data_IF_049486582520
#
_entry.id   IF_049486582520
#
_cell.length_a   1.000
_cell.length_b   1.000
_cell.length_c   1.000
_cell.angle_alpha   90.00
_cell.angle_beta   90.00
_cell.angle_gamma   90.00
#
_symmetry.space_group_name_H-M   'P 1'
#
loop_
_entity.id
_entity.type
_entity.pdbx_description
1 polymer ?
#
# COMPACT_ATOMS: atom_id res chain seq x y z
N UNK A 1 -22.08 3.62 5.49
CA UNK A 1 -22.53 4.11 6.44
C UNK A 1 -22.21 5.85 6.48
N UNK A 2 -22.78 6.52 7.11
CA UNK A 2 -22.45 7.96 6.95
C UNK A 2 -22.26 8.49 8.10
N UNK A 3 -21.69 9.43 8.61
CA UNK A 3 -21.66 9.95 10.24
C UNK A 3 -21.46 11.49 10.30
N UNK A 4 -21.91 12.25 11.21
CA UNK A 4 -21.86 13.04 11.49
C UNK A 4 -20.81 14.12 12.20
N UNK A 5 -19.60 14.75 11.71
CA UNK A 5 -18.60 15.04 12.96
C UNK A 5 -18.64 16.81 12.95
N UNK A 6 -18.42 17.55 13.86
CA UNK A 6 -18.82 18.87 14.22
C UNK A 6 -17.35 19.37 14.12
N UNK A 7 -16.83 20.58 13.82
CA UNK A 7 -15.66 21.68 13.62
C UNK A 7 -14.65 20.96 13.34
N UNK A 8 -15.27 19.93 11.94
CA UNK A 8 -13.88 20.25 11.27
C UNK A 8 -14.41 20.27 9.50
N UNK A 9 -13.96 21.09 9.23
CA UNK A 9 -13.76 21.50 7.79
C UNK A 9 -13.89 20.47 6.23
N UNK A 10 -14.49 20.57 5.46
CA UNK A 10 -14.50 19.93 4.59
C UNK A 10 -13.17 19.84 3.44
N UNK A 11 -12.55 20.75 4.13
CA UNK A 11 -11.15 21.09 3.18
C UNK A 11 -10.07 20.43 3.62
N UNK A 12 -10.58 19.52 5.06
CA UNK A 12 -8.95 18.83 5.42
C UNK A 12 -9.51 17.47 5.20
N UNK A 13 -10.75 16.99 4.67
CA UNK A 13 -11.03 16.06 4.13
C UNK A 13 -11.08 15.61 3.00
N UNK A 14 -10.42 14.11 3.01
CA UNK A 14 -10.57 14.30 1.34
C UNK A 14 -10.77 12.54 0.87
N UNK A 15 -10.99 11.86 0.40
CA UNK A 15 -11.52 10.85 -0.38
C UNK A 15 -9.72 10.03 -0.10
N UNK A 16 -10.18 8.99 1.15
CA UNK A 16 -8.89 8.08 1.43
C UNK A 16 -8.32 8.33 2.64
N UNK A 17 -8.42 9.12 3.13
CA UNK A 17 -8.80 9.51 4.67
C UNK A 17 -9.33 8.24 5.60
N UNK A 18 -8.78 8.21 6.52
CA UNK A 18 -9.46 6.75 7.31
C UNK A 18 -9.55 7.60 8.48
N UNK A 19 -10.92 7.52 9.05
CA UNK A 19 -11.29 7.65 10.28
C UNK A 19 -10.79 6.55 11.08
N UNK A 20 -10.99 6.54 12.61
CA UNK A 20 -10.40 5.32 13.72
C UNK A 20 -10.83 6.48 14.89
N UNK A 21 -11.27 5.36 15.85
CA UNK A 21 -11.41 6.21 17.58
C UNK A 21 -9.48 6.26 17.91
N UNK A 22 -9.84 7.76 18.76
CA UNK A 22 -8.94 8.57 19.30
C UNK A 22 -7.62 7.50 20.10
N UNK A 23 -9.22 7.05 21.45
CA UNK A 23 -8.66 6.34 22.04
C UNK A 23 -8.11 4.51 21.91
N UNK A 24 -8.82 3.55 20.62
CA UNK A 24 -8.67 2.73 20.57
C UNK A 24 -7.95 2.48 19.44
N UNK A 25 -6.47 2.06 19.29
CA UNK A 25 -5.59 2.23 18.40
C UNK A 25 -5.97 3.34 16.87
N UNK A 26 -5.75 4.63 16.98
CA UNK A 26 -5.92 6.13 16.19
C UNK A 26 -5.16 5.59 15.06
N UNK A 27 -5.76 5.31 13.90
CA UNK A 27 -5.43 5.03 12.39
C UNK A 27 -4.28 7.00 12.39
N UNK A 28 -2.98 5.90 11.84
CA UNK A 28 -1.36 6.80 11.58
C UNK A 28 -0.94 6.80 10.00
N UNK A 29 -0.51 7.74 9.57
CA UNK A 29 -0.34 7.28 8.32
C UNK A 29 1.07 6.70 8.46
N UNK A 30 0.79 5.62 6.97
CA UNK A 30 2.57 4.86 7.02
C UNK A 30 3.12 5.53 5.88
N UNK A 31 4.79 5.43 6.48
CA UNK A 31 5.71 6.47 6.06
C UNK A 31 6.10 5.19 4.36
N UNK A 32 6.00 3.74 5.15
CA UNK A 32 5.94 2.64 4.06
C UNK A 32 5.68 1.32 4.42
N UNK A 33 5.52 0.32 3.58
CA UNK A 33 4.83 -0.90 4.48
C UNK A 33 5.78 -1.92 3.50
N UNK A 34 5.64 -2.99 4.17
CA UNK A 34 6.05 -3.93 3.17
C UNK A 34 4.73 -5.39 3.11
N UNK A 35 4.97 -5.36 1.38
CA UNK A 35 3.81 -6.33 1.38
C UNK A 35 4.00 -7.47 0.32
N UNK A 36 3.38 -8.68 0.05
CA UNK A 36 3.50 -9.63 -0.67
C UNK A 36 2.78 -8.89 -2.24
N UNK A 37 3.15 -9.36 -3.00
CA UNK A 37 2.41 -8.56 -4.64
C UNK A 37 2.85 -9.49 -5.58
N UNK A 38 1.73 -10.01 -6.24
CA UNK A 38 1.42 -11.09 -7.42
C UNK A 38 1.16 -9.85 -8.60
N UNK A 39 2.56 -10.25 -9.51
CA UNK A 39 2.83 -9.78 -10.50
C UNK A 39 1.96 -10.57 -11.81
N UNK A 40 1.32 -10.08 -12.15
CA UNK A 40 0.57 -9.93 -13.32
C UNK A 40 0.85 -10.05 -14.55
N UNK A 41 -0.02 -10.88 -15.60
CA UNK A 41 0.90 -10.85 -16.77
C UNK A 41 1.18 -9.15 -17.65
N UNK A 42 2.13 -8.84 -16.97
CA UNK A 42 3.15 -6.81 -17.55
C UNK A 42 4.13 -7.61 -18.60
N UNK A 43 4.15 -6.84 -19.47
CA UNK A 43 5.06 -6.94 -20.63
C UNK A 43 6.03 -6.09 -20.25
N UNK A 44 6.94 -5.69 -19.21
CA UNK A 44 7.59 -5.30 -18.45
C UNK A 44 8.63 -5.81 -17.11
N UNK A 45 9.74 -5.44 -17.25
CA UNK A 45 10.40 -5.79 -16.14
C UNK A 45 10.19 -4.44 -14.82
N UNK A 46 10.05 -5.66 -13.54
CA UNK A 46 9.51 -4.91 -12.35
C UNK A 46 10.91 -4.49 -11.55
N UNK A 47 11.77 -3.34 -11.51
CA UNK A 47 12.71 -3.39 -10.70
C UNK A 47 12.43 -2.03 -9.49
N UNK A 48 13.32 -2.21 -8.69
CA UNK A 48 13.19 -1.31 -7.21
C UNK A 48 13.29 0.29 -7.78
N UNK A 49 12.32 1.34 -7.51
CA UNK A 49 12.18 2.44 -7.71
C UNK A 49 10.87 2.34 -8.73
N UNK A 50 10.29 1.13 -9.72
CA UNK A 50 9.07 0.85 -9.68
C UNK A 50 8.14 1.78 -9.48
N UNK A 51 7.15 2.76 -9.82
CA UNK A 51 6.00 3.39 -9.12
C UNK A 51 4.67 3.73 -9.18
N UNK A 52 4.30 2.16 -9.70
CA UNK A 52 2.97 2.09 -10.27
C UNK A 52 1.31 3.04 -8.91
N UNK A 53 0.64 3.61 -9.58
CA UNK A 53 -0.66 4.11 -8.70
C UNK A 53 -0.98 2.47 -7.82
N UNK A 54 -1.22 2.50 -6.98
CA UNK A 54 -2.36 1.49 -6.33
C UNK A 54 -3.38 2.31 -5.44
N UNK A 55 -4.27 1.67 -5.40
CA UNK A 55 -5.09 1.53 -5.05
C UNK A 55 -5.62 0.46 -3.83
N UNK A 56 -5.95 1.67 -2.57
CA UNK A 56 -5.88 0.88 -1.08
C UNK A 56 -6.94 1.17 -0.58
N UNK A 57 -8.20 0.27 -0.14
CA UNK A 57 -9.59 0.56 0.18
C UNK A 57 -10.42 1.87 -0.70
N UNK A 58 -10.20 2.95 -0.49
CA UNK A 58 -10.46 4.28 -1.25
C UNK A 58 -9.28 5.39 -1.85
N UNK A 59 -8.74 5.12 -0.82
CA UNK A 59 -7.58 5.82 -1.33
C UNK A 59 -6.74 5.52 -2.57
N UNK A 60 -6.31 6.62 -3.72
CA UNK A 60 -5.34 6.10 -5.00
C UNK A 60 -4.27 7.08 -4.51
N UNK A 61 -3.44 6.23 -4.53
CA UNK A 61 -1.95 7.26 -4.37
C UNK A 61 -0.73 6.39 -5.27
N UNK A 62 0.24 6.96 -5.49
CA UNK A 62 1.37 6.14 -6.20
C UNK A 62 2.53 6.01 -5.59
N UNK A 63 2.58 4.81 -5.18
CA UNK A 63 3.55 4.06 -4.52
C UNK A 63 4.67 3.47 -5.10
N UNK A 64 6.25 4.06 -4.49
CA UNK A 64 7.07 3.33 -4.95
C UNK A 64 7.90 2.24 -4.07
N UNK A 65 7.96 1.66 -4.96
CA UNK A 65 8.71 -0.14 -4.80
C UNK A 65 10.33 0.65 -4.06
N UNK A 66 10.19 0.73 -2.74
CA UNK A 66 11.61 0.89 -2.34
C UNK A 66 12.84 -0.03 -2.89
N UNK A 67 12.53 -1.37 -1.81
CA UNK A 67 13.05 -2.46 -2.05
C UNK A 67 12.84 -3.48 -2.52
N UNK A 68 13.05 -4.63 -3.19
CA UNK A 68 12.09 -6.18 -3.62
C UNK A 68 13.74 -7.30 -2.89
N UNK A 69 12.90 -7.32 -1.69
CA UNK A 69 13.18 -8.44 -0.93
C UNK A 69 13.36 -10.20 -1.16
N UNK A 70 12.25 -10.92 -1.46
CA UNK A 70 12.43 -11.98 -1.69
C UNK A 70 11.26 -12.39 -3.09
N UNK A 71 11.71 -13.13 -3.81
CA UNK A 71 10.74 -14.12 -4.83
C UNK A 71 10.59 -14.90 -3.36
N UNK A 72 9.45 -15.03 -4.06
CA UNK A 72 8.19 -16.32 -3.17
C UNK A 72 7.44 -16.99 -4.94
N UNK A 73 7.48 -18.10 -4.28
CA UNK A 73 6.76 -19.06 -5.02
C UNK A 73 4.89 -18.77 -4.74
N UNK A 74 4.36 -18.78 -5.75
CA UNK A 74 2.99 -18.29 -5.20
C UNK A 74 2.09 -19.67 -4.90
N UNK A 75 2.51 -20.60 -5.21
CA UNK A 75 1.79 -21.92 -4.78
C UNK A 75 2.23 -22.94 -3.56
N UNK A 76 3.68 -22.40 -2.96
CA UNK A 76 4.10 -23.45 -2.40
C UNK A 76 4.38 -22.20 -0.96
N UNK A 77 4.49 -21.05 -0.85
CA UNK A 77 4.75 -20.09 -0.31
C UNK A 77 6.67 -20.47 0.40
N UNK A 78 6.96 -20.97 -0.39
CA UNK A 78 8.69 -20.83 -0.23
C UNK A 78 8.98 -19.85 -0.55
N UNK A 79 10.26 -19.93 -0.10
CA UNK A 79 11.51 -18.48 0.02
C UNK A 79 12.29 -19.16 -1.64
N UNK A 80 12.24 -18.79 -2.65
CA UNK A 80 13.23 -19.11 -3.59
C UNK A 80 14.52 -18.24 -3.68
N UNK A 81 14.46 -17.26 -3.67
CA UNK A 81 16.11 -16.36 -3.66
C UNK A 81 15.43 -14.97 -2.72
N UNK A 82 16.47 -14.54 -2.07
CA UNK A 82 16.67 -13.57 -1.01
C UNK A 82 17.56 -12.44 -1.98
N UNK A 83 16.52 -11.33 -2.52
CA UNK A 83 18.06 -10.26 -3.08
C UNK A 83 17.96 -10.22 -4.52
N UNK A 84 16.48 -10.91 -5.06
CA UNK A 84 16.78 -10.90 -6.24
C UNK A 84 17.07 -10.05 -7.22
N UNK A 85 18.16 -9.75 -8.25
CA UNK A 85 17.96 -9.01 -9.36
C UNK A 85 16.98 -9.24 -10.76
N UNK A 86 15.91 -8.43 -10.59
CA UNK A 86 14.65 -8.25 -11.02
C UNK A 86 15.30 -7.58 -12.95
#
# INVERSE_FOLDING_TARGET
>A
MGFNVKNVSLKYIHSGNVAGDSKGDPAMEAAGFKAQVIILNHPGQINAGYAPVQDCHTAHTTCKFAELREKIDCYLERNWKMAPNF
#
